data_IF_605707907595
#
_entry.id   IF_605707907595
#
_cell.length_a   1.000
_cell.length_b   1.000
_cell.length_c   1.000
_cell.angle_alpha   90.00
_cell.angle_beta   90.00
_cell.angle_gamma   90.00
#
_symmetry.space_group_name_H-M   'P 1'
#
loop_
_entity.id
_entity.type
_entity.pdbx_description
1 polymer ?
#
# COMPACT_ATOMS: atom_id res chain seq x y z
N UNK A 1 -3.23 18.51 2.21
CA UNK A 1 -3.34 17.76 3.45
C UNK A 1 -4.32 17.91 4.16
N UNK A 2 -4.55 19.20 4.97
CA UNK A 2 -5.50 19.19 6.25
C UNK A 2 -6.69 19.53 5.95
N UNK A 3 -7.11 20.08 5.03
CA UNK A 3 -8.68 19.58 4.25
C UNK A 3 -9.22 18.22 4.29
N UNK A 4 -8.38 17.29 4.17
CA UNK A 4 -8.59 15.83 4.11
C UNK A 4 -9.06 15.71 5.40
N UNK A 5 -9.05 16.07 6.41
CA UNK A 5 -9.64 15.50 7.85
C UNK A 5 -10.95 16.13 7.86
N UNK A 6 -11.71 17.44 7.34
CA UNK A 6 -13.01 17.60 7.10
C UNK A 6 -13.54 16.62 6.42
N UNK A 7 -13.18 16.77 5.20
CA UNK A 7 -13.70 15.97 4.10
C UNK A 7 -14.01 14.63 4.03
N UNK A 8 -12.95 14.02 5.06
CA UNK A 8 -13.47 12.23 5.77
C UNK A 8 -14.78 12.63 6.61
N UNK A 9 -14.85 14.00 8.03
CA UNK A 9 -16.22 13.84 8.44
C UNK A 9 -17.34 14.46 7.57
N UNK A 10 -16.87 14.96 6.52
CA UNK A 10 -18.43 14.97 5.44
C UNK A 10 -18.64 13.53 4.91
N UNK A 11 -17.57 13.28 4.72
CA UNK A 11 -17.87 11.40 4.00
C UNK A 11 -18.77 10.68 4.62
N UNK A 12 -18.06 10.46 6.36
CA UNK A 12 -18.68 9.82 7.36
C UNK A 12 -20.04 10.30 8.04
N UNK A 13 -20.33 11.56 7.64
CA UNK A 13 -21.98 12.41 8.01
C UNK A 13 -22.70 11.97 6.58
N UNK A 14 -22.13 11.23 5.27
CA UNK A 14 -23.17 11.40 3.74
C UNK A 14 -23.48 9.62 3.60
N UNK A 15 -22.24 8.94 4.11
CA UNK A 15 -22.19 7.53 4.07
C UNK A 15 -21.99 6.87 4.98
N UNK A 16 -22.75 5.36 4.96
CA UNK A 16 -22.36 4.62 6.19
C UNK A 16 -21.23 4.87 6.28
N UNK A 17 -20.70 4.47 7.73
CA UNK A 17 -19.39 4.70 8.22
C UNK A 17 -18.41 3.79 7.63
N UNK A 18 -18.79 2.24 7.05
CA UNK A 18 -17.85 1.51 6.51
C UNK A 18 -17.55 1.66 5.15
N UNK A 19 -18.59 2.56 5.20
CA UNK A 19 -18.37 2.59 3.09
C UNK A 19 -17.59 4.21 3.26
N UNK A 20 -17.24 4.81 3.95
CA UNK A 20 -16.95 6.14 4.05
C UNK A 20 -15.57 5.81 4.47
N UNK A 21 -15.25 4.88 5.36
CA UNK A 21 -13.41 4.59 5.70
C UNK A 21 -12.81 3.94 4.81
N UNK A 22 -13.65 3.10 3.93
CA UNK A 22 -13.27 2.93 2.70
C UNK A 22 -12.83 3.43 1.83
N UNK A 23 -14.02 4.48 1.65
CA UNK A 23 -13.63 5.73 0.36
C UNK A 23 -12.62 6.35 0.88
N UNK A 24 -12.64 6.97 1.86
CA UNK A 24 -11.35 7.99 2.56
C UNK A 24 -10.00 7.24 2.44
N UNK A 25 -9.76 5.95 3.22
CA UNK A 25 -8.48 5.78 2.80
C UNK A 25 -7.88 5.55 1.31
N UNK A 26 -8.98 4.58 0.34
CA UNK A 26 -8.40 4.52 -1.08
C UNK A 26 -8.21 5.95 -1.92
N UNK A 27 -9.32 6.71 -1.75
CA UNK A 27 -9.35 7.64 -2.18
C UNK A 27 -7.91 8.79 -1.33
N UNK A 28 -7.84 8.91 -0.37
CA UNK A 28 -6.93 9.83 0.51
C UNK A 28 -5.02 8.89 -0.26
N UNK A 29 -5.12 7.69 0.11
CA UNK A 29 -3.66 7.02 -0.80
C UNK A 29 -4.12 6.79 -2.08
N UNK A 30 -5.14 7.24 -3.05
CA UNK A 30 -4.68 7.23 -4.36
C UNK A 30 -4.20 8.54 -4.44
N UNK A 31 -4.86 10.07 -3.82
CA UNK A 31 -4.99 11.45 -4.52
C UNK A 31 -4.41 12.28 -3.39
N UNK A 32 -3.97 12.08 -2.56
CA UNK A 32 -3.71 12.93 -1.14
C UNK A 32 -1.77 13.10 -1.80
N UNK A 33 -1.01 14.15 -1.61
CA UNK A 33 -0.04 14.47 -1.78
C UNK A 33 1.11 13.92 -1.14
N UNK A 34 2.60 13.49 -1.39
CA UNK A 34 3.39 13.09 -0.91
C UNK A 34 4.84 14.32 -0.17
N UNK A 35 3.89 14.63 1.17
CA UNK A 35 4.67 15.71 1.95
C UNK A 35 4.62 15.28 3.31
N UNK A 36 5.84 15.61 3.85
CA UNK A 36 5.75 15.33 5.17
C UNK A 36 5.77 17.02 5.95
N UNK A 37 5.26 17.44 6.69
CA UNK A 37 4.62 18.51 7.28
C UNK A 37 5.85 18.29 8.73
N UNK A 38 6.75 18.60 8.93
CA UNK A 38 6.97 18.59 10.35
C UNK A 38 6.64 19.40 11.33
N UNK A 39 5.94 18.95 12.62
CA UNK A 39 5.44 19.71 13.29
C UNK A 39 6.36 19.49 14.68
N UNK A 40 6.42 20.73 15.32
CA UNK A 40 6.97 21.01 16.48
C UNK A 40 6.15 20.06 17.49
N UNK A 41 7.55 19.03 18.19
CA UNK A 41 7.32 17.72 18.97
C UNK A 41 6.37 16.74 18.70
N UNK A 42 5.77 16.70 17.73
CA UNK A 42 4.53 15.66 17.01
C UNK A 42 5.83 15.02 15.97
N UNK A 43 5.24 13.92 15.63
CA UNK A 43 5.42 13.08 14.78
C UNK A 43 5.50 13.93 13.03
N UNK A 44 6.19 13.91 11.39
CA UNK A 44 5.73 14.35 11.10
C UNK A 44 3.83 14.43 10.36
N UNK A 45 3.54 15.39 9.72
CA UNK A 45 1.73 15.06 9.19
C UNK A 45 2.39 14.68 8.09
N UNK A 46 2.49 13.37 7.63
CA UNK A 46 2.31 12.30 6.72
C UNK A 46 1.04 12.26 6.02
N UNK A 47 1.14 12.30 4.65
CA UNK A 47 0.35 11.32 4.01
C UNK A 47 -0.86 9.98 4.79
N UNK A 48 -0.22 9.62 5.56
CA UNK A 48 -0.48 8.39 6.15
C UNK A 48 -0.98 9.23 7.66
N UNK A 49 -0.51 9.79 8.29
CA UNK A 49 -1.26 10.41 9.19
C UNK A 49 -2.74 11.06 8.97
N UNK A 50 -2.95 11.68 7.81
CA UNK A 50 -3.54 12.62 7.07
C UNK A 50 -4.85 11.64 7.17
N UNK A 51 -4.96 10.16 6.28
CA UNK A 51 -5.71 9.60 6.33
C UNK A 51 -6.07 9.01 7.60
N UNK A 52 -5.33 8.89 8.45
CA UNK A 52 -5.89 7.96 9.38
C UNK A 52 -6.84 8.33 10.20
N UNK A 53 -5.99 9.57 10.78
CA UNK A 53 -6.10 10.59 11.51
C UNK A 53 -7.48 11.13 11.38
N UNK A 54 -7.64 11.66 9.86
CA UNK A 54 -9.24 11.72 9.03
C UNK A 54 -10.25 10.69 9.22
N UNK A 55 -10.08 9.38 9.30
CA UNK A 55 -10.70 8.27 9.70
C UNK A 55 -11.31 7.47 11.24
N UNK A 56 -10.32 7.89 12.11
CA UNK A 56 -10.36 8.01 13.16
C UNK A 56 -11.14 8.95 13.97
N UNK A 57 -10.82 10.52 13.48
CA UNK A 57 -11.53 11.83 13.92
C UNK A 57 -13.05 11.12 13.47
N UNK A 58 -13.45 10.69 12.34
CA UNK A 58 -14.58 10.58 11.50
C UNK A 58 -15.45 9.91 12.09
N UNK A 59 -14.57 8.46 12.36
CA UNK A 59 -15.25 7.64 13.28
C UNK A 59 -15.87 7.83 14.95
N UNK A 60 -14.68 8.59 15.30
CA UNK A 60 -15.23 9.04 16.59
C UNK A 60 -16.43 10.02 16.92
N UNK A 61 -16.53 10.95 16.09
CA UNK A 61 -17.98 11.62 16.03
C UNK A 61 -19.43 10.98 15.71
N UNK A 62 -18.83 9.80 14.76
CA UNK A 62 -20.36 9.10 13.79
C UNK A 62 -20.62 7.59 13.93
N UNK A 63 -19.45 6.75 14.76
CA UNK A 63 -19.23 5.73 14.81
C UNK A 63 -18.75 5.14 15.97
N UNK A 64 -18.45 5.58 17.55
CA UNK A 64 -17.75 5.70 18.32
C UNK A 64 -17.93 4.03 19.04
N UNK A 65 -19.17 3.66 18.75
CA UNK A 65 -19.63 2.12 19.52
C UNK A 65 -18.73 0.88 18.58
N UNK A 66 -17.49 1.08 17.50
CA UNK A 66 -16.90 0.53 16.88
C UNK A 66 -15.26 0.52 17.77
N UNK A 67 -15.31 1.92 18.35
CA UNK A 67 -13.88 1.73 19.06
C UNK A 67 -13.43 0.70 20.38
N UNK A 68 -15.03 0.25 21.19
CA UNK A 68 -15.68 -0.36 21.91
C UNK A 68 -15.45 -1.83 21.43
N UNK A 69 -15.74 -2.39 20.30
CA UNK A 69 -15.81 -3.51 19.41
C UNK A 69 -14.56 -4.44 19.22
N UNK A 70 -13.31 -3.31 19.59
CA UNK A 70 -11.78 -3.88 19.49
C UNK A 70 -11.64 -4.66 20.51
N UNK A 71 -11.61 -6.29 20.43
CA UNK A 71 -11.00 -7.09 21.25
C UNK A 71 -9.31 -7.58 20.54
N UNK A 72 -8.45 -7.32 21.63
CA UNK A 72 -7.16 -8.17 21.29
C UNK A 72 -7.30 -9.62 21.03
N UNK A 73 -6.30 -9.61 20.31
CA UNK A 73 -6.04 -11.01 19.76
C UNK A 73 -4.40 -11.30 19.48
N UNK A 74 -4.19 -12.38 19.51
CA UNK A 74 -3.08 -13.00 19.50
C UNK A 74 -2.07 -12.40 18.05
N UNK A 75 -3.12 -12.45 17.02
CA UNK A 75 -2.48 -11.95 15.74
C UNK A 75 -1.85 -10.57 16.03
N UNK A 76 -2.66 -9.40 17.23
CA UNK A 76 -2.36 -8.28 17.40
C UNK A 76 -0.94 -8.23 18.14
N UNK A 77 -0.18 -9.02 18.15
CA UNK A 77 1.06 -9.25 19.13
C UNK A 77 2.03 -9.03 18.30
N UNK A 78 2.58 -9.53 16.73
CA UNK A 78 3.54 -9.05 15.90
C UNK A 78 3.59 -7.84 15.91
N UNK A 79 2.08 -6.67 15.76
CA UNK A 79 1.77 -5.54 15.24
C UNK A 79 2.41 -4.94 16.25
N UNK A 80 2.05 -5.42 17.69
CA UNK A 80 2.68 -4.17 19.15
C UNK A 80 3.94 -4.60 19.45
N UNK A 81 5.11 -5.57 18.70
CA UNK A 81 5.63 -6.20 18.82
C UNK A 81 6.64 -4.94 17.71
N UNK A 82 6.50 -5.28 16.68
CA UNK A 82 6.81 -4.38 15.71
C UNK A 82 6.72 -2.49 15.64
N UNK A 83 5.96 -2.55 16.54
CA UNK A 83 5.61 -0.93 16.95
C UNK A 83 6.54 -0.42 17.91
N UNK A 84 6.49 -1.46 18.99
CA UNK A 84 7.96 -1.11 20.11
C UNK A 84 9.08 -1.33 19.70
N UNK A 85 9.51 -2.11 18.70
CA UNK A 85 10.94 -3.01 18.76
C UNK A 85 11.82 -1.82 18.14
N UNK A 86 11.40 -0.40 17.51
CA UNK A 86 12.63 0.47 17.57
C UNK A 86 12.95 1.16 18.47
N UNK A 87 12.27 0.96 19.57
CA UNK A 87 12.48 1.63 20.94
C UNK A 87 13.69 0.81 22.02
N UNK A 88 13.92 -0.35 21.76
CA UNK A 88 14.66 -1.53 21.87
C UNK A 88 16.32 -0.97 21.21
N UNK A 89 15.80 -1.02 20.09
CA UNK A 89 16.90 -1.10 18.99
C UNK A 89 17.87 0.65 18.99
N UNK A 90 16.82 1.37 19.76
CA UNK A 90 17.88 2.86 19.57
C UNK A 90 18.13 3.20 20.78
N UNK A 91 17.30 2.04 21.95
CA UNK A 91 18.11 1.98 23.69
C UNK A 91 19.67 1.26 23.08
N UNK A 92 19.60 0.06 22.98
CA UNK A 92 20.61 -0.78 22.54
C UNK A 92 21.68 -0.60 21.49
N UNK A 93 21.14 0.62 20.62
CA UNK A 93 22.65 1.23 19.75
C UNK A 93 22.67 2.80 20.58
N UNK A 94 22.30 2.91 21.59
CA UNK A 94 23.25 4.52 22.79
C UNK A 94 22.26 5.83 21.89
N UNK A 95 21.15 5.56 21.03
CA UNK A 95 20.85 6.85 21.06
C UNK A 95 19.67 7.66 21.43
N UNK A 96 19.43 6.33 23.10
CA UNK A 96 18.91 7.46 23.99
C UNK A 96 17.16 6.64 23.98
N UNK A 97 16.59 7.00 25.28
CA UNK A 97 15.20 7.20 25.05
C UNK A 97 14.15 7.76 24.33
N UNK A 98 14.80 8.62 24.10
CA UNK A 98 13.84 10.18 23.30
C UNK A 98 13.74 9.78 21.73
N UNK A 99 15.00 9.11 21.24
CA UNK A 99 15.17 8.76 20.18
C UNK A 99 14.12 7.43 19.97
N UNK A 100 14.12 6.39 21.09
CA UNK A 100 13.66 5.35 20.53
C UNK A 100 12.24 5.78 20.97
N UNK A 101 11.59 6.85 21.61
CA UNK A 101 10.24 6.62 21.78
C UNK A 101 9.65 7.35 20.95
N UNK A 102 10.46 8.43 19.89
CA UNK A 102 9.70 9.35 18.46
C UNK A 102 9.84 8.17 17.91
N UNK A 103 10.60 7.24 17.16
CA UNK A 103 10.85 5.98 15.85
C UNK A 103 9.66 5.42 16.73
N UNK A 104 9.35 5.03 18.34
CA UNK A 104 8.23 4.22 18.18
C UNK A 104 6.56 4.76 17.80
N UNK A 105 6.70 6.23 18.11
CA UNK A 105 5.61 6.87 17.34
C UNK A 105 5.39 6.82 16.19
N UNK A 106 6.49 7.08 15.18
CA UNK A 106 6.82 7.08 14.01
C UNK A 106 5.83 5.77 13.47
N UNK A 107 6.48 4.70 14.13
CA UNK A 107 6.30 3.48 13.61
C UNK A 107 4.74 3.17 13.85
N UNK A 108 4.34 3.10 15.19
CA UNK A 108 2.73 3.12 15.85
C UNK A 108 1.73 4.09 14.75
N UNK A 109 2.43 5.37 14.51
CA UNK A 109 1.30 5.97 13.57
C UNK A 109 1.30 5.10 11.74
N UNK A 110 2.74 4.99 11.49
CA UNK A 110 2.71 4.40 10.19
C UNK A 110 2.03 3.37 9.72
N UNK A 111 2.01 2.29 10.39
CA UNK A 111 1.34 0.96 10.81
C UNK A 111 0.88 0.75 11.77
N UNK A 112 1.04 0.84 13.05
CA UNK A 112 -0.76 0.81 13.64
C UNK A 112 -1.48 1.19 14.04
N UNK A 113 -1.95 2.65 13.22
CA UNK A 113 -3.40 3.48 12.98
C UNK A 113 -3.58 2.50 11.88
N UNK A 114 -3.48 2.34 10.92
CA UNK A 114 -3.87 1.42 10.14
C UNK A 114 -4.35 0.35 9.92
N UNK A 115 -3.46 -0.52 10.58
CA UNK A 115 -4.20 -2.27 11.16
C UNK A 115 -4.93 -1.78 12.16
N UNK A 116 -5.60 -0.82 13.38
CA UNK A 116 -6.34 -0.66 14.20
C UNK A 116 -7.25 -0.15 13.28
N UNK A 117 -7.41 0.42 12.60
CA UNK A 117 -8.59 0.78 11.51
C UNK A 117 -9.00 -0.31 10.87
N UNK A 118 -8.15 -1.29 10.10
CA UNK A 118 -8.84 -2.55 9.90
C UNK A 118 -9.36 -3.17 10.49
N UNK A 119 -8.60 -3.61 12.47
CA UNK A 119 -9.40 -4.68 12.49
C UNK A 119 -10.73 -3.85 13.24
N UNK A 120 -10.93 -2.53 13.55
CA UNK A 120 -12.21 -2.27 13.96
C UNK A 120 -13.42 -1.99 12.58
N UNK A 121 -12.83 -1.61 11.20
CA UNK A 121 -13.91 -1.58 10.41
C UNK A 121 -13.85 -2.93 9.08
N UNK A 122 -13.11 -4.08 9.22
CA UNK A 122 -12.46 -5.40 7.94
C UNK A 122 -12.53 -6.52 9.09
N UNK A 123 -12.89 -6.51 9.92
CA UNK A 123 -13.04 -8.08 10.40
C UNK A 123 -14.28 -8.76 10.29
N UNK A 124 -15.21 -8.29 9.36
CA UNK A 124 -16.39 -9.29 8.15
C UNK A 124 -15.78 -9.43 7.19
N UNK A 125 -16.61 -10.75 6.63
CA UNK A 125 -16.09 -11.04 5.32
C UNK A 125 -17.11 -9.84 4.14
N UNK A 126 -18.04 -9.31 4.68
CA UNK A 126 -19.02 -8.10 3.70
C UNK A 126 -18.19 -7.22 3.69
N UNK A 127 -17.13 -7.12 4.62
CA UNK A 127 -16.14 -5.53 4.46
C UNK A 127 -14.76 -5.55 3.64
N UNK A 128 -14.41 -6.93 4.46
CA UNK A 128 -13.45 -7.05 3.20
C UNK A 128 -13.74 -7.60 1.99
N UNK A 129 -14.46 -7.42 1.65
CA UNK A 129 -15.66 -7.59 0.11
C UNK A 129 -15.60 -6.62 -0.29
N UNK A 130 -16.13 -5.63 0.61
CA UNK A 130 -15.95 -4.18 -0.06
C UNK A 130 -14.65 -3.40 0.18
N UNK A 131 -13.71 -3.45 0.75
CA UNK A 131 -12.67 -3.28 0.63
C UNK A 131 -11.65 -3.40 -0.85
N UNK A 132 -11.66 -4.71 -1.35
CA UNK A 132 -11.36 -5.39 -2.22
C UNK A 132 -11.69 -5.17 -3.41
N UNK A 133 -13.39 -4.79 -3.19
CA UNK A 133 -14.18 -3.72 -4.28
C UNK A 133 -13.51 -2.82 -4.48
N UNK A 134 -13.77 -1.85 -3.05
CA UNK A 134 -13.32 -0.10 -3.29
C UNK A 134 -12.02 -0.09 -3.83
N UNK A 135 -10.83 -0.76 -3.59
CA UNK A 135 -9.50 -1.14 -4.08
C UNK A 135 -9.49 -1.40 -5.92
N UNK A 136 -10.32 -2.23 -6.24
CA UNK A 136 -10.16 -2.33 -7.49
C UNK A 136 -10.90 -1.62 -8.42
N UNK A 137 -12.45 -0.39 -7.98
CA UNK A 137 -12.55 1.00 -8.55
C UNK A 137 -11.53 1.57 -8.11
N UNK A 138 -10.60 1.64 -7.38
CA UNK A 138 -9.52 3.33 -7.06
C UNK A 138 -8.31 2.59 -8.29
N UNK A 139 -8.18 1.30 -8.75
CA UNK A 139 -6.99 1.29 -9.57
C UNK A 139 -7.43 1.77 -10.61
N UNK A 140 -9.20 1.02 -11.57
CA UNK A 140 -9.72 1.62 -12.63
C UNK A 140 -9.60 2.84 -12.74
N UNK A 141 -10.25 3.77 -11.65
CA UNK A 141 -10.04 5.40 -11.74
C UNK A 141 -8.57 5.70 -11.98
N UNK A 142 -7.54 5.24 -11.36
CA UNK A 142 -6.22 5.50 -11.55
C UNK A 142 -5.25 5.51 -13.27
N UNK A 143 -6.10 4.30 -13.87
CA UNK A 143 -5.89 4.46 -15.54
C UNK A 143 -5.43 5.80 -16.18
N UNK A 144 -6.86 6.43 -16.19
CA UNK A 144 -6.42 7.95 -17.25
C UNK A 144 -5.02 8.54 -16.51
N UNK A 145 -5.11 8.75 -14.98
CA UNK A 145 -3.60 9.49 -14.70
C UNK A 145 -2.31 8.58 -14.78
N UNK A 146 -2.11 7.21 -15.38
CA UNK A 146 -1.21 6.74 -15.82
C UNK A 146 -1.29 6.42 -16.97
N UNK A 147 -2.21 7.28 -17.88
CA UNK A 147 -1.95 7.07 -19.48
C UNK A 147 -1.57 8.45 -19.50
N UNK A 148 -2.14 9.23 -19.02
CA UNK A 148 -1.43 10.86 -18.75
C UNK A 148 -0.11 11.05 -18.62
N UNK A 149 0.54 10.61 -17.42
CA UNK A 149 2.29 10.35 -17.49
C UNK A 149 2.13 9.53 -18.23
N UNK A 150 1.98 8.71 -18.74
CA UNK A 150 2.41 7.58 -19.65
C UNK A 150 3.31 8.41 -20.99
N UNK A 151 2.32 8.96 -21.34
CA UNK A 151 2.28 10.22 -22.56
C UNK A 151 3.37 11.41 -22.84
N UNK A 152 3.05 12.29 -21.26
CA UNK A 152 3.73 13.41 -20.78
C UNK A 152 4.83 13.50 -20.34
N UNK A 153 5.29 12.56 -19.16
CA UNK A 153 6.16 12.43 -18.18
C UNK A 153 5.24 13.00 -17.12
N UNK A 154 6.22 12.69 -15.54
CA UNK A 154 6.03 12.51 -14.63
C UNK A 154 5.57 13.69 -14.70
N UNK A 155 4.03 14.87 -14.65
CA UNK A 155 3.74 15.83 -13.95
C UNK A 155 2.45 16.52 -13.08
N UNK A 156 1.61 15.08 -13.42
CA UNK A 156 0.14 15.46 -12.09
C UNK A 156 0.67 15.93 -10.49
N UNK A 157 1.63 15.23 -10.35
CA UNK A 157 2.10 15.67 -8.89
C UNK A 157 2.18 17.21 -8.98
N UNK A 158 2.95 17.81 -9.64
CA UNK A 158 3.99 19.04 -10.00
C UNK A 158 2.71 20.09 -10.27
N UNK A 159 1.59 19.28 -11.35
CA UNK A 159 0.22 20.24 -11.95
C UNK A 159 -0.10 20.67 -11.05
N UNK A 160 -0.71 19.47 -9.41
CA UNK A 160 -1.67 19.61 -8.75
C UNK A 160 -0.86 19.84 -7.45
N UNK A 161 -0.17 19.74 -7.11
CA UNK A 161 0.56 20.35 -6.03
C UNK A 161 1.67 21.10 -5.84
N UNK A 162 2.32 21.69 -7.24
CA UNK A 162 3.19 22.71 -7.14
C UNK A 162 4.97 22.01 -7.20
N UNK A 163 4.92 20.92 -6.45
CA UNK A 163 6.02 20.03 -6.73
C UNK A 163 6.24 18.53 -7.46
N UNK A 164 7.80 18.17 -6.98
CA UNK A 164 7.64 16.86 -7.52
C UNK A 164 8.36 15.48 -6.50
N UNK A 165 8.05 14.81 -6.49
CA UNK A 165 8.37 13.54 -5.10
C UNK A 165 8.96 13.25 -5.29
N UNK A 166 9.95 12.94 -6.49
CA UNK A 166 10.97 12.29 -6.53
C UNK A 166 12.55 12.95 -7.74
N UNK A 167 13.23 12.33 -8.17
CA UNK A 167 14.14 12.76 -9.43
C UNK A 167 13.50 12.45 -10.30
N UNK A 168 13.32 12.47 -11.54
CA UNK A 168 12.80 12.49 -12.67
C UNK A 168 13.73 11.23 -13.41
N UNK A 169 14.83 11.24 -13.01
CA UNK A 169 15.80 10.76 -13.34
C UNK A 169 15.44 9.28 -12.79
N UNK A 170 15.35 9.01 -11.73
CA UNK A 170 14.60 7.54 -11.59
C UNK A 170 13.42 7.23 -11.71
N UNK A 171 12.74 8.02 -13.05
CA UNK A 171 11.21 7.67 -13.67
C UNK A 171 11.54 7.06 -14.62
N UNK A 172 13.24 7.36 -15.48
CA UNK A 172 13.53 7.08 -16.47
C UNK A 172 13.97 5.55 -16.97
N UNK A 173 13.74 4.52 -17.58
CA UNK A 173 14.19 3.11 -18.08
C UNK A 173 14.98 3.02 -19.49
N UNK A 174 16.09 2.33 -19.40
CA UNK A 174 16.29 1.81 -20.58
C UNK A 174 15.43 0.91 -21.61
N UNK A 175 15.35 1.90 -22.31
CA UNK A 175 14.00 1.52 -23.49
C UNK A 175 13.35 2.09 -23.74
N UNK A 176 13.32 3.69 -23.25
CA UNK A 176 12.62 4.68 -23.08
C UNK A 176 11.04 4.57 -22.77
N UNK A 177 10.65 5.32 -22.67
CA UNK A 177 9.23 5.80 -21.83
C UNK A 177 9.21 6.20 -19.88
N UNK A 178 8.37 6.43 -19.74
CA UNK A 178 8.25 6.91 -18.41
C UNK A 178 7.91 5.78 -17.29
N UNK A 179 7.99 5.74 -16.15
CA UNK A 179 7.44 4.90 -15.35
C UNK A 179 5.98 5.63 -14.66
N UNK A 180 4.67 5.86 -14.78
CA UNK A 180 3.91 6.61 -13.69
C UNK A 180 4.08 6.00 -12.59
N UNK A 181 4.05 7.57 -11.94
CA UNK A 181 3.83 8.33 -10.65
C UNK A 181 2.41 8.64 -9.85
N UNK A 182 2.40 9.27 -10.50
CA UNK A 182 0.92 10.62 -10.08
C UNK A 182 1.09 10.54 -8.79
N UNK A 183 0.06 10.10 -7.55
CA UNK A 183 0.24 10.82 -6.53
C UNK A 183 1.04 9.46 -5.25
N UNK A 184 2.14 8.68 -5.26
CA UNK A 184 2.92 7.83 -5.28
C UNK A 184 3.75 8.01 -5.30
N UNK A 185 5.10 7.71 -4.08
CA UNK A 185 5.87 7.93 -3.65
C UNK A 185 7.35 8.08 -4.86
N UNK A 186 7.03 6.71 -5.32
CA UNK A 186 7.92 6.55 -6.51
C UNK A 186 7.16 5.27 -7.51
N UNK A 187 7.36 5.33 -8.88
CA UNK A 187 6.57 4.18 -10.17
C UNK A 187 6.42 3.03 -9.22
N UNK A 188 7.18 2.02 -8.80
CA UNK A 188 7.28 0.87 -8.25
C UNK A 188 6.29 0.72 -7.06
N UNK A 189 5.41 1.65 -6.16
CA UNK A 189 4.60 1.71 -5.53
C UNK A 189 3.13 1.99 -6.18
N UNK A 190 2.87 3.11 -7.26
CA UNK A 190 2.08 2.77 -8.50
C UNK A 190 1.64 1.36 -8.72
N UNK A 191 3.12 0.88 -9.44
CA UNK A 191 2.78 -0.23 -9.78
C UNK A 191 2.11 -1.76 -9.27
N UNK A 192 2.75 -1.45 -7.72
CA UNK A 192 2.06 -2.53 -6.95
C UNK A 192 0.52 -2.07 -6.50
N UNK A 193 0.30 -0.95 -6.80
CA UNK A 193 -1.24 -0.43 -6.32
C UNK A 193 -1.97 -1.31 -7.29
N UNK A 194 -1.51 -1.21 -8.83
CA UNK A 194 -2.36 -1.64 -10.17
C UNK A 194 -2.15 -2.81 -9.79
N UNK A 195 -1.25 -3.88 -9.48
CA UNK A 195 -0.52 -4.99 -9.30
C UNK A 195 -2.19 -5.69 -8.13
N UNK A 196 -2.09 -4.83 -6.94
CA UNK A 196 -3.13 -5.59 -5.88
C UNK A 196 -4.79 -4.95 -6.89
N UNK A 197 -4.97 -4.44 -7.64
CA UNK A 197 -6.40 -4.19 -8.40
C UNK A 197 -6.61 -5.14 -9.18
N UNK A 198 -5.39 -6.14 -9.35
CA UNK A 198 -6.08 -7.03 -10.65
C UNK A 198 -5.92 -8.52 -9.11
N UNK A 199 -5.08 -8.37 -8.78
CA UNK A 199 -4.74 -9.57 -7.37
C UNK A 199 -6.50 -9.73 -7.08
N UNK A 200 -7.05 -8.47 -6.86
CA UNK A 200 -8.47 -8.52 -6.04
C UNK A 200 -9.44 -8.98 -6.98
N UNK A 201 -9.24 -8.57 -7.92
CA UNK A 201 -10.37 -8.58 -9.21
C UNK A 201 -10.28 -10.55 -9.11
N UNK A 202 -9.30 -10.84 -9.72
CA UNK A 202 -9.18 -12.21 -9.72
C UNK A 202 -9.73 -13.04 -8.70
N UNK A 203 -9.78 -12.67 -7.28
CA UNK A 203 -10.19 -12.94 -6.33
C UNK A 203 -11.60 -12.76 -6.28
N UNK A 204 -12.16 -11.38 -6.43
CA UNK A 204 -13.28 -11.68 -6.53
C UNK A 204 -14.39 -12.50 -7.53
N UNK A 205 -13.76 -12.39 -8.99
CA UNK A 205 -13.73 -13.04 -9.89
C UNK A 205 -13.76 -14.96 -9.11
N UNK A 206 -13.28 -15.60 -8.63
CA UNK A 206 -13.11 -16.45 -7.93
C UNK A 206 -14.13 -16.82 -7.66
N UNK A 207 -14.37 -15.93 -6.33
CA UNK A 207 -15.67 -16.04 -5.06
C UNK A 207 -16.80 -15.71 -5.68
N UNK A 208 -17.30 -15.49 -7.13
CA UNK A 208 -18.59 -15.52 -7.81
C UNK A 208 -18.78 -14.43 -7.01
N UNK A 209 -18.28 -12.93 -6.67
CA UNK A 209 -18.68 -11.78 -5.97
C UNK A 209 -18.19 -10.67 -7.01
N UNK A 210 -17.54 -11.23 -8.24
CA UNK A 210 -17.00 -10.00 -9.20
C UNK A 210 -18.29 -9.30 -9.55
N UNK A 211 -18.25 -8.26 -9.34
CA UNK A 211 -19.77 -6.69 -9.94
C UNK A 211 -19.35 -7.22 -11.60
N UNK A 212 -20.75 -7.51 -11.84
CA UNK A 212 -21.03 -7.53 -13.71
C UNK A 212 -20.88 -6.41 -14.65
N UNK A 213 -21.22 -5.34 -13.95
CA UNK A 213 -21.03 -4.10 -14.70
C UNK A 213 -20.82 -2.83 -13.86
N UNK A 214 -19.41 -2.27 -13.82
CA UNK A 214 -19.30 -1.21 -13.13
C UNK A 214 -19.48 0.22 -14.71
N UNK A 215 -20.42 1.12 -14.20
CA UNK A 215 -20.52 2.22 -15.00
C UNK A 215 -20.98 1.79 -16.44
N UNK A 216 -21.80 1.17 -16.37
CA UNK A 216 -22.49 0.58 -17.48
C UNK A 216 -21.75 -0.50 -18.74
N UNK A 217 -20.05 -0.60 -18.35
CA UNK A 217 -19.01 -1.24 -19.10
C UNK A 217 -19.13 -2.83 -18.30
N UNK A 218 -18.74 -3.93 -19.12
CA UNK A 218 -18.64 -5.07 -18.24
C UNK A 218 -17.25 -5.20 -17.60
N UNK A 219 -17.42 -5.64 -16.38
CA UNK A 219 -15.96 -5.36 -15.72
C UNK A 219 -15.01 -6.15 -15.83
N UNK A 220 -14.91 -7.28 -16.67
CA UNK A 220 -13.44 -8.14 -17.56
C UNK A 220 -13.06 -7.03 -18.63
N UNK A 221 -13.73 -6.48 -19.33
CA UNK A 221 -12.71 -5.40 -19.80
C UNK A 221 -12.08 -4.34 -19.48
N UNK A 222 -13.11 -4.07 -17.88
CA UNK A 222 -11.96 -3.19 -17.01
C UNK A 222 -11.20 -3.49 -16.27
N UNK A 223 -10.80 -4.91 -16.14
CA UNK A 223 -10.16 -5.82 -16.26
C UNK A 223 -8.70 -6.41 -16.88
N UNK A 224 -9.03 -6.39 -17.87
CA UNK A 224 -8.31 -6.38 -19.15
C UNK A 224 -7.50 -5.16 -19.57
N UNK A 225 -7.91 -4.15 -19.54
CA UNK A 225 -7.66 -2.58 -19.65
C UNK A 225 -6.96 -2.46 -18.55
N UNK A 226 -6.84 -3.07 -17.38
CA UNK A 226 -6.06 -2.88 -15.76
C UNK A 226 -4.64 -3.29 -16.13
N UNK A 227 -5.04 -4.91 -16.64
CA UNK A 227 -3.70 -5.53 -17.06
C UNK A 227 -2.73 -5.15 -18.16
N UNK A 228 -3.48 -4.55 -19.24
CA UNK A 228 -2.78 -4.04 -20.54
C UNK A 228 -2.02 -2.39 -19.53
N UNK A 229 -2.46 -1.87 -18.42
CA UNK A 229 -2.24 -0.61 -18.15
C UNK A 229 -0.55 -1.04 -17.45
N UNK A 230 -0.82 -2.25 -16.64
CA UNK A 230 0.22 -2.37 -15.90
C UNK A 230 1.65 -2.74 -16.85
N UNK A 231 1.03 -3.81 -17.50
CA UNK A 231 2.23 -4.09 -18.80
C UNK A 231 3.18 -3.40 -19.07
N UNK A 232 1.88 -1.88 -19.38
CA UNK A 232 2.80 -0.77 -20.02
C UNK A 232 3.36 0.18 -19.01
N UNK A 233 3.73 -0.02 -17.99
CA UNK A 233 4.20 0.59 -16.46
C UNK A 233 5.56 0.16 -16.60
N UNK A 234 5.76 -1.14 -17.23
CA UNK A 234 6.92 -2.17 -17.32
C UNK A 234 7.88 -2.55 -15.86
N UNK A 235 6.87 -2.52 -14.86
CA UNK A 235 7.60 -3.31 -13.54
C UNK A 235 7.33 -5.07 -13.50
N UNK A 236 8.86 -4.91 -14.01
CA UNK A 236 9.24 -6.73 -13.98
C UNK A 236 8.61 -7.43 -12.51
N UNK A 237 9.50 -6.27 -11.50
CA UNK A 237 9.33 -7.11 -10.22
C UNK A 237 7.91 -7.26 -9.34
N UNK A 238 7.05 -6.20 -9.83
CA UNK A 238 5.74 -6.22 -9.49
C UNK A 238 4.40 -7.16 -10.12
N UNK A 239 5.15 -7.33 -11.22
CA UNK A 239 4.64 -8.16 -11.97
C UNK A 239 5.11 -10.08 -11.49
N UNK A 240 6.24 -10.43 -11.45
CA UNK A 240 6.27 -11.20 -10.54
C UNK A 240 5.40 -11.91 -9.60
N UNK A 241 5.35 -10.17 -8.56
CA UNK A 241 4.57 -10.66 -7.14
C UNK A 241 3.15 -10.78 -7.79
N UNK A 242 2.51 -10.68 -8.60
CA UNK A 242 1.47 -10.87 -9.15
C UNK A 242 1.35 -12.35 -9.72
N UNK A 243 2.19 -12.87 -10.66
CA UNK A 243 2.42 -14.20 -10.52
C UNK A 243 2.18 -15.26 -9.32
N UNK A 244 3.40 -14.74 -8.71
CA UNK A 244 3.14 -15.57 -7.14
C UNK A 244 2.49 -15.57 -6.71
N UNK A 245 1.09 -14.36 -6.23
CA UNK A 245 0.72 -14.26 -5.37
C UNK A 245 -0.97 -15.10 -5.88
N UNK A 246 -0.94 -14.95 -7.27
CA UNK A 246 -2.52 -15.84 -7.90
C UNK A 246 -1.26 -17.24 -7.92
N UNK A 247 -0.42 -17.71 -8.08
CA UNK A 247 -0.10 -19.03 -7.94
C UNK A 247 -0.30 -19.66 -6.56
N UNK A 248 -0.27 -18.77 -5.61
CA UNK A 248 -0.19 -19.54 -4.31
C UNK A 248 -1.94 -19.30 -4.22
N UNK A 249 -2.56 -18.16 -4.25
CA UNK A 249 -4.05 -17.95 -4.25
C UNK A 249 -4.73 -19.55 -5.15
N UNK A 250 -4.64 -20.07 -6.39
CA UNK A 250 -4.56 -21.38 -6.73
C UNK A 250 -4.42 -22.46 -6.46
N UNK A 251 -3.05 -22.40 -5.97
CA UNK A 251 -2.61 -24.03 -5.05
C UNK A 251 -2.94 -24.21 -3.92
N UNK A 252 -3.21 -22.99 -2.94
CA UNK A 252 -3.89 -23.22 -1.83
C UNK A 252 -5.18 -23.78 -1.39
N UNK A 253 -5.98 -22.75 -2.65
CA UNK A 253 -7.61 -23.11 -2.63
C UNK A 253 -7.41 -25.09 -2.85
N UNK A 254 -6.85 -25.05 -4.10
CA UNK A 254 -6.53 -26.59 -5.11
C UNK A 254 -6.34 -27.58 -3.84
N UNK A 255 -5.37 -27.42 -3.24
CA UNK A 255 -4.57 -27.81 -1.75
C UNK A 255 -5.54 -28.33 -0.28
N UNK A 256 -6.57 -27.22 -0.47
CA UNK A 256 -7.26 -26.52 0.27
C UNK A 256 -6.84 -26.60 2.29
N UNK A 257 -5.33 -26.26 1.40
CA UNK A 257 -4.34 -25.82 2.87
C UNK A 257 -3.90 -24.66 2.49
N UNK A 258 -3.46 -23.74 3.64
CA UNK A 258 -2.60 -22.64 4.00
C UNK A 258 -1.39 -22.86 3.78
N UNK A 259 -0.82 -23.91 4.06
CA UNK A 259 0.60 -24.44 4.03
C UNK A 259 1.37 -23.08 3.12
N UNK A 260 0.97 -23.09 1.65
CA UNK A 260 1.64 -21.91 0.97
C UNK A 260 1.78 -20.40 1.48
N UNK A 261 0.69 -20.48 2.42
CA UNK A 261 0.63 -18.88 2.58
C UNK A 261 1.54 -18.65 4.08
N UNK A 262 1.55 -20.29 4.67
CA UNK A 262 2.88 -19.52 5.81
C UNK A 262 3.76 -20.04 4.86
N UNK A 263 4.65 -20.65 4.33
CA UNK A 263 5.81 -20.26 3.65
C UNK A 263 6.27 -19.19 3.27
N UNK A 264 4.92 -18.71 2.57
CA UNK A 264 5.33 -16.87 2.43
C UNK A 264 5.74 -16.33 3.33
N UNK A 265 4.72 -16.65 4.22
CA UNK A 265 5.01 -15.65 5.67
C UNK A 265 6.69 -15.89 6.29
N UNK A 266 6.94 -16.90 6.20
CA UNK A 266 8.43 -17.47 6.67
C UNK A 266 9.21 -16.77 5.49
N UNK A 267 9.24 -16.60 4.45
CA UNK A 267 10.29 -15.67 3.64
C UNK A 267 11.02 -14.63 3.87
N UNK A 268 10.39 -13.42 4.57
CA UNK A 268 10.77 -12.65 5.36
C UNK A 268 11.51 -12.85 6.50
N UNK A 269 11.05 -13.30 7.17
CA UNK A 269 11.76 -13.66 8.43
C UNK A 269 13.10 -14.30 8.13
N UNK A 270 13.52 -15.61 7.11
CA UNK A 270 14.40 -16.31 6.79
C UNK A 270 15.51 -15.60 6.11
N UNK A 271 15.00 -13.94 5.06
CA UNK A 271 15.90 -13.44 4.71
C UNK A 271 16.54 -12.30 5.81
N UNK A 272 15.65 -12.26 7.13
CA UNK A 272 16.32 -11.58 7.89
C UNK A 272 17.19 -11.73 8.94
N UNK A 273 16.97 -13.64 8.99
CA UNK A 273 18.10 -14.47 9.43
C UNK A 273 18.90 -13.95 8.90
N UNK A 274 19.00 -14.37 7.34
CA UNK A 274 20.44 -14.52 6.47
C UNK A 274 20.87 -13.30 6.30
N UNK A 275 20.43 -12.39 6.49
CA UNK A 275 20.92 -10.37 6.67
C UNK A 275 21.70 -10.64 8.05
N UNK A 276 21.52 -10.84 9.23
CA UNK A 276 21.54 -10.85 10.36
C UNK A 276 22.55 -11.56 10.70
N UNK A 277 22.72 -12.83 10.49
CA UNK A 277 23.90 -13.89 9.89
C UNK A 277 25.18 -13.71 9.11
N UNK A 278 24.64 -12.46 8.42
CA UNK A 278 26.18 -11.82 7.09
C UNK A 278 25.81 -13.04 6.40
N UNK A 279 25.51 -14.27 6.14
CA UNK A 279 25.32 -15.20 5.28
C UNK A 279 24.91 -14.45 3.84
N UNK A 280 23.83 -13.57 3.80
CA UNK A 280 23.47 -12.69 2.66
C UNK A 280 23.58 -11.11 2.66
N UNK A 281 24.96 -11.20 1.82
CA UNK A 281 25.13 -10.04 1.46
C UNK A 281 24.67 -9.07 0.62
N UNK A 282 23.28 -8.24 0.65
CA UNK A 282 22.92 -7.53 -0.40
C UNK A 282 23.01 -7.13 -1.72
N UNK A 283 24.64 -6.91 -2.06
CA UNK A 283 25.75 -6.99 -3.03
C UNK A 283 25.07 -8.17 -4.28
N UNK A 284 25.29 -9.50 -3.78
CA UNK A 284 25.10 -10.70 -4.12
C UNK A 284 24.27 -11.25 -5.23
N UNK A 285 22.78 -10.22 -4.81
CA UNK A 285 21.46 -10.15 -5.74
C UNK A 285 21.82 -8.97 -6.25
N UNK A 286 22.67 -8.12 -5.85
CA UNK A 286 22.41 -6.93 -7.20
C UNK A 286 23.81 -7.33 -8.35
N UNK A 287 24.68 -7.49 -7.67
CA UNK A 287 25.46 -7.95 -8.83
C UNK A 287 25.33 -9.41 -9.65
N UNK A 288 24.13 -10.23 -9.54
CA UNK A 288 23.58 -10.87 -10.01
C UNK A 288 22.27 -10.63 -11.20
N UNK A 289 21.58 -9.36 -10.77
CA UNK A 289 21.00 -9.22 -11.35
C UNK A 289 21.81 -7.79 -12.17
N UNK A 290 22.43 -7.33 -11.96
CA UNK A 290 23.63 -6.09 -12.88
C UNK A 290 24.27 -7.26 -13.93
N UNK A 291 24.71 -8.68 -13.79
CA UNK A 291 25.09 -9.21 -14.85
C UNK A 291 23.98 -9.88 -15.93
N UNK A 292 22.56 -10.26 -15.21
CA UNK A 292 21.48 -10.97 -15.99
C UNK A 292 20.73 -10.32 -16.32
N UNK A 293 20.51 -9.19 -16.27
CA UNK A 293 18.99 -8.22 -16.60
C UNK A 293 19.49 -6.52 -16.95
N UNK A 294 20.37 -5.77 -15.56
CA UNK A 294 21.23 -4.30 -16.18
C UNK A 294 21.58 -3.83 -15.39
N UNK A 295 22.55 -2.97 -15.00
CA UNK A 295 23.29 -2.52 -14.60
C UNK A 295 22.08 -1.10 -13.84
N UNK A 296 21.41 -0.66 -14.56
CA UNK A 296 20.11 0.41 -13.51
C UNK A 296 19.32 -0.65 -13.24
N UNK A 297 18.73 -1.96 -13.09
CA UNK A 297 18.07 -2.18 -12.72
C UNK A 297 18.57 -3.31 -11.16
N UNK A 298 19.65 -3.06 -11.30
CA UNK A 298 20.53 -3.53 -9.79
C UNK A 298 20.54 -2.77 -8.96
N UNK A 299 20.60 -1.10 -9.51
CA UNK A 299 20.58 0.43 -8.82
C UNK A 299 19.10 0.36 -8.16
N UNK A 300 18.40 -0.50 -8.60
CA UNK A 300 16.51 0.10 -8.17
C UNK A 300 17.10 -1.01 -6.81
N UNK A 301 17.09 -1.79 -6.61
CA UNK A 301 17.46 -2.75 -5.52
C UNK A 301 18.98 -2.25 -4.08
N UNK A 302 19.25 -1.33 -4.88
CA UNK A 302 20.16 -0.52 -3.87
C UNK A 302 19.62 0.78 -2.98
#
# INVERSE_FOLDING_TARGET
MFGWIPAVIFLFKKLEPRLAAVVAFVAGWMFLPIAAINLPGLPDYTKTTAVCVGILAGAYFFDRERFSKYTFNLADLPMLLWCTAPFFSSVSNGLGPYDGLSQTMYQSITWGMPYYIARIYFSDFSSMKLLATAIFIGTLVYIPFCWFELIMSPQLHRLTYGYHQCNILQTFRDGGGFRPMVYMDHGLMTSMWMVLGIFFAVWLLHCGEFPRKILFVPSSWLLLLLIITTVMMKSVGALILLIIGLAVLYLSRKMKSSVLVFIILLVPLLYIYTRTTGIWDGRNLSGYVAEKFSATRAQSLQ
#
